data_IF_639537340953
#
_entry.id   IF_639537340953
#
_cell.length_a   1.000
_cell.length_b   1.000
_cell.length_c   1.000
_cell.angle_alpha   90.00
_cell.angle_beta   90.00
_cell.angle_gamma   90.00
#
_symmetry.space_group_name_H-M   'P 1'
#
loop_
_entity.id
_entity.type
_entity.pdbx_description
1 polymer ?
#
# COMPACT_ATOMS: atom_id res chain seq x y z
N UNK A 1 -26.07 -5.03 -2.21
CA UNK A 1 -24.83 -5.23 -1.76
C UNK A 1 -23.75 -4.44 -1.80
N UNK A 2 -23.31 -4.44 -0.08
CA UNK A 2 -22.75 -2.91 0.31
C UNK A 2 -21.04 -3.20 -0.35
N UNK A 3 -21.14 -2.23 -1.13
CA UNK A 3 -20.01 -2.13 -2.11
C UNK A 3 -18.66 -2.08 -1.42
N UNK A 4 -17.82 -3.15 -1.36
CA UNK A 4 -16.37 -3.13 -0.57
C UNK A 4 -15.42 -2.11 -1.08
N UNK A 5 -15.99 -0.60 -0.16
CA UNK A 5 -14.65 0.41 -0.17
C UNK A 5 -14.11 0.25 0.94
N UNK A 6 -13.18 -1.09 0.40
CA UNK A 6 -11.83 -0.80 1.25
C UNK A 6 -11.43 0.33 0.96
N UNK A 7 -11.11 1.44 2.17
CA UNK A 7 -10.70 2.70 2.24
C UNK A 7 -9.60 2.54 1.41
N UNK A 8 -9.75 3.49 1.01
CA UNK A 8 -7.97 3.73 0.15
C UNK A 8 -7.05 3.93 1.55
N UNK A 9 -5.82 3.44 1.63
CA UNK A 9 -5.23 3.38 1.99
C UNK A 9 -4.51 4.69 2.35
N UNK A 10 -4.12 5.76 3.46
CA UNK A 10 -3.50 6.72 3.56
C UNK A 10 -2.03 6.29 3.15
N UNK A 11 -1.69 7.27 2.72
CA UNK A 11 0.09 7.03 2.75
C UNK A 11 0.74 7.03 3.47
N UNK A 12 1.82 6.03 3.97
CA UNK A 12 2.63 5.60 4.61
C UNK A 12 3.71 7.07 5.02
N UNK A 13 3.98 7.68 6.32
CA UNK A 13 4.67 8.65 6.79
C UNK A 13 5.60 8.36 7.37
N UNK A 14 6.12 7.67 7.67
CA UNK A 14 6.97 6.97 8.36
C UNK A 14 6.89 6.95 10.13
N UNK A 15 5.78 7.01 10.44
CA UNK A 15 4.99 6.77 11.31
C UNK A 15 5.23 5.41 11.94
N UNK A 16 5.82 5.15 12.98
CA UNK A 16 5.82 3.46 13.51
C UNK A 16 4.93 3.06 14.06
N UNK A 17 4.07 3.99 15.02
CA UNK A 17 3.05 3.24 15.52
C UNK A 17 1.60 2.91 14.58
N UNK A 18 2.00 3.53 13.44
CA UNK A 18 1.09 3.54 12.58
C UNK A 18 1.21 2.01 11.48
N UNK A 19 2.61 1.66 11.24
CA UNK A 19 2.98 0.55 10.38
C UNK A 19 2.05 -0.52 10.03
N UNK A 20 2.09 -0.91 11.53
CA UNK A 20 1.32 -2.86 11.47
C UNK A 20 -0.21 -2.42 10.97
N UNK A 21 -0.63 -1.00 11.34
CA UNK A 21 -2.17 -1.20 10.63
C UNK A 21 -2.36 -1.08 9.53
N UNK A 22 -1.52 0.12 8.66
CA UNK A 22 -1.08 0.29 7.25
C UNK A 22 -0.71 -0.45 6.39
N UNK A 23 0.62 -1.57 6.60
CA UNK A 23 1.00 -3.05 6.30
C UNK A 23 0.06 -3.95 5.96
N UNK A 24 -1.45 -3.93 6.95
CA UNK A 24 -2.41 -4.72 6.94
C UNK A 24 -3.28 -4.32 6.18
N UNK A 25 -3.85 -2.99 6.00
CA UNK A 25 -4.39 -2.28 4.86
C UNK A 25 -3.36 -2.70 3.35
N UNK A 26 -2.42 -2.20 3.20
CA UNK A 26 -1.92 -3.01 1.77
C UNK A 26 -1.57 -4.48 1.25
N UNK A 27 -1.99 -5.01 2.94
CA UNK A 27 -2.15 -6.41 2.38
C UNK A 27 -3.54 -7.03 1.95
N UNK A 28 -3.98 -6.21 2.61
CA UNK A 28 -5.75 -6.63 2.29
C UNK A 28 -6.16 -6.14 0.52
N UNK A 29 -5.77 -4.97 0.16
CA UNK A 29 -5.84 -4.32 -0.67
C UNK A 29 -5.10 -5.36 -1.92
N UNK A 30 -4.29 -5.73 -1.64
CA UNK A 30 -3.01 -6.70 -2.41
C UNK A 30 -3.65 -8.06 -3.49
N UNK A 31 -4.75 -8.41 -1.58
CA UNK A 31 -5.35 -9.43 -1.54
C UNK A 31 -6.63 -9.54 -3.08
N UNK A 32 -7.39 -8.03 -2.26
CA UNK A 32 -8.42 -8.24 -3.43
C UNK A 32 -8.01 -7.47 -4.21
N UNK A 33 -7.37 -6.83 -4.61
CA UNK A 33 -6.97 -6.25 -6.14
C UNK A 33 -5.69 -7.44 -6.89
N UNK A 34 -5.76 -8.66 -6.67
CA UNK A 34 -4.65 -9.62 -7.02
C UNK A 34 -4.68 -9.75 -8.53
N UNK A 35 -5.98 -9.97 -9.29
CA UNK A 35 -5.99 -9.65 -10.75
C UNK A 35 -5.52 -8.92 -11.22
N UNK A 36 -5.52 -7.47 -10.79
CA UNK A 36 -4.90 -6.41 -11.48
C UNK A 36 -3.80 -5.81 -10.73
N UNK A 37 -3.13 -6.57 -9.79
CA UNK A 37 -2.29 -6.24 -9.04
C UNK A 37 -0.77 -7.81 -8.96
N UNK A 38 -1.37 -8.78 -10.16
CA UNK A 38 -0.45 -10.02 -9.84
C UNK A 38 0.95 -10.21 -9.78
N UNK A 39 1.58 -8.93 -10.69
CA UNK A 39 2.79 -9.64 -10.48
C UNK A 39 3.87 -8.78 -9.55
N UNK A 40 5.18 -9.48 -9.26
CA UNK A 40 6.16 -8.76 -8.06
C UNK A 40 6.42 -6.74 -8.76
N UNK A 41 6.40 -7.05 -9.53
CA UNK A 41 6.36 -5.27 -10.31
C UNK A 41 5.97 -4.31 -9.84
N UNK A 42 4.26 -5.06 -10.20
CA UNK A 42 2.95 -3.97 -10.12
C UNK A 42 2.53 -4.10 -8.56
N UNK A 43 3.19 -5.59 -8.02
CA UNK A 43 3.19 -5.09 -6.18
C UNK A 43 3.72 -4.05 -5.50
N UNK A 44 5.35 -3.96 -6.19
CA UNK A 44 6.45 -3.09 -5.31
C UNK A 44 5.79 -1.55 -5.78
N UNK A 45 5.26 -1.14 -7.05
CA UNK A 45 5.00 -0.12 -7.67
C UNK A 45 3.50 0.54 -6.65
N UNK A 46 2.46 -0.84 -6.77
CA UNK A 46 1.22 -0.21 -5.60
C UNK A 46 1.99 0.12 -4.39
N UNK A 47 3.07 -0.63 -3.84
CA UNK A 47 3.24 -0.20 -1.98
C UNK A 47 3.88 1.29 -2.37
N UNK A 48 5.13 1.81 -3.28
CA UNK A 48 5.99 2.34 -3.47
C UNK A 48 5.08 3.74 -3.92
N UNK A 49 3.84 3.77 -4.25
CA UNK A 49 3.21 4.97 -4.74
C UNK A 49 2.39 5.53 -3.36
N UNK A 50 2.27 4.33 -2.38
CA UNK A 50 1.39 4.47 -1.22
C UNK A 50 2.28 4.87 -0.26
N UNK A 51 3.52 5.09 -0.57
CA UNK A 51 4.41 5.77 0.26
C UNK A 51 4.17 7.19 0.64
N UNK A 52 4.54 7.87 1.14
CA UNK A 52 4.86 9.20 1.05
C UNK A 52 6.12 9.79 0.65
N UNK A 53 6.28 10.95 -0.02
CA UNK A 53 7.39 11.25 -0.91
C UNK A 53 8.99 11.73 -0.67
N UNK A 54 8.77 11.82 0.78
CA UNK A 54 10.06 11.72 1.75
C UNK A 54 10.94 10.40 2.19
N UNK A 55 9.67 9.54 2.28
CA UNK A 55 9.91 8.32 2.20
C UNK A 55 10.31 7.21 1.51
N UNK A 56 9.68 7.95 -0.14
CA UNK A 56 9.80 6.82 -1.58
C UNK A 56 11.55 7.08 -1.22
N UNK A 57 11.51 8.64 -1.48
CA UNK A 57 13.13 8.97 -1.61
C UNK A 57 14.55 8.07 -1.08
N UNK A 58 13.57 7.26 0.45
CA UNK A 58 14.74 6.32 1.23
C UNK A 58 14.28 4.76 0.68
N UNK A 59 13.84 4.17 -0.71
CA UNK A 59 13.45 3.77 -0.84
C UNK A 59 14.28 3.14 -2.09
N UNK A 60 14.63 4.28 -3.21
CA UNK A 60 15.35 4.20 -4.86
C UNK A 60 16.19 5.17 -4.32
N UNK A 61 17.69 4.41 -3.89
CA UNK A 61 19.22 5.00 -4.45
C UNK A 61 19.44 5.70 -5.10
#
# INVERSE_FOLDING_TARGET
>A
KPKSFLLYPEKFNSQVHKFNTWLSLIKAKLRVNYKAISNTTAQFYYIYLNLESHVQAMVLP
#
